data_IF_618142473087
#
_entry.id   IF_618142473087
#
_cell.length_a   1.000
_cell.length_b   1.000
_cell.length_c   1.000
_cell.angle_alpha   90.00
_cell.angle_beta   90.00
_cell.angle_gamma   90.00
#
_symmetry.space_group_name_H-M   'P 1'
#
loop_
_entity.id
_entity.type
_entity.pdbx_description
1 polymer ?
#
# COMPACT_ATOMS: atom_id res chain seq x y z
N UNK A 1 -12.10 35.58 17.65
CA UNK A 1 -12.25 34.04 17.13
C UNK A 1 -13.02 33.56 16.02
N UNK A 2 -12.10 33.24 15.10
CA UNK A 2 -13.13 32.92 13.49
C UNK A 2 -13.36 31.46 14.14
N UNK A 3 -14.18 30.75 13.64
CA UNK A 3 -15.03 29.45 13.72
C UNK A 3 -13.55 28.73 13.33
N UNK A 4 -12.71 29.08 12.30
CA UNK A 4 -11.82 28.38 11.58
C UNK A 4 -10.41 28.11 13.14
N UNK A 5 -10.04 28.86 13.61
CA UNK A 5 -9.35 28.94 14.71
C UNK A 5 -9.92 28.32 16.19
N UNK A 6 -11.06 27.91 16.14
CA UNK A 6 -11.70 27.44 17.54
C UNK A 6 -11.29 26.03 16.95
N UNK A 7 -11.29 25.25 15.90
CA UNK A 7 -11.19 24.22 15.06
C UNK A 7 -10.26 23.68 14.72
N UNK A 8 -9.35 24.70 14.72
CA UNK A 8 -8.11 24.20 13.73
C UNK A 8 -7.28 22.87 14.35
N UNK A 9 -7.47 22.44 15.09
CA UNK A 9 -6.49 21.05 16.13
C UNK A 9 -7.33 20.23 15.65
N UNK A 10 -8.82 20.37 15.93
CA UNK A 10 -9.69 19.06 16.18
C UNK A 10 -9.73 18.82 14.23
N UNK A 11 -9.62 19.58 12.82
CA UNK A 11 -9.37 19.62 11.99
C UNK A 11 -8.02 18.87 11.27
N UNK A 12 -7.04 19.22 11.94
CA UNK A 12 -5.96 18.64 12.13
C UNK A 12 -5.84 17.00 12.08
N UNK A 13 -6.36 16.73 13.84
CA UNK A 13 -6.52 15.50 14.07
C UNK A 13 -6.83 14.62 13.27
N UNK A 14 -8.35 15.11 12.86
CA UNK A 14 -9.20 14.20 11.97
C UNK A 14 -8.55 14.11 10.27
N UNK A 15 -7.59 15.06 10.02
CA UNK A 15 -6.95 14.63 8.69
C UNK A 15 -5.48 13.44 9.17
N UNK A 16 -4.93 13.57 9.93
CA UNK A 16 -3.82 13.16 10.69
C UNK A 16 -4.61 11.38 10.55
N UNK A 17 -5.70 11.29 11.22
CA UNK A 17 -6.44 10.28 11.71
C UNK A 17 -6.83 9.26 10.30
N UNK A 18 -7.18 10.11 9.47
CA UNK A 18 -7.92 9.73 7.74
C UNK A 18 -6.72 9.02 7.64
N UNK A 19 -5.42 9.69 7.32
CA UNK A 19 -3.93 9.61 6.93
C UNK A 19 -3.57 8.68 7.52
N UNK A 20 -3.22 8.00 8.56
CA UNK A 20 -2.81 6.89 9.14
C UNK A 20 -3.79 5.67 8.74
N UNK A 21 -5.38 5.94 8.71
CA UNK A 21 -6.02 4.65 8.15
C UNK A 21 -6.32 4.41 6.94
N UNK A 22 -5.56 5.45 5.91
CA UNK A 22 -5.17 4.83 4.68
C UNK A 22 -4.05 4.05 4.55
N UNK A 23 -2.67 4.59 4.96
CA UNK A 23 -1.93 3.85 5.33
C UNK A 23 -1.82 2.64 5.89
N UNK A 24 -2.70 1.82 6.67
CA UNK A 24 -2.75 0.77 7.61
C UNK A 24 -3.92 0.16 6.75
N UNK A 25 -4.83 0.69 5.73
CA UNK A 25 -5.15 -0.04 4.92
C UNK A 25 -4.63 -1.24 3.66
N UNK A 26 -3.60 -0.58 3.56
CA UNK A 26 -2.29 -1.08 2.34
C UNK A 26 -1.66 -2.40 3.13
N UNK A 27 -1.21 -2.46 4.20
CA UNK A 27 -0.96 -3.03 5.34
C UNK A 27 -1.48 -4.22 5.98
N UNK A 28 -2.91 -3.81 5.66
CA UNK A 28 -3.68 -4.96 6.00
C UNK A 28 -4.31 -5.71 4.93
N UNK A 29 -4.17 -5.47 3.73
CA UNK A 29 -4.27 -6.10 2.79
C UNK A 29 -3.17 -7.17 2.03
N UNK A 30 -2.22 -6.37 2.79
CA UNK A 30 -0.65 -7.04 2.76
C UNK A 30 -0.42 -8.06 3.17
N UNK A 31 -1.25 -8.07 4.99
CA UNK A 31 -0.78 -8.67 6.03
C UNK A 31 -1.51 -10.49 6.37
N UNK A 32 -2.11 -11.09 5.21
CA UNK A 32 -2.00 -12.36 4.60
C UNK A 32 -1.76 -12.69 2.99
N UNK A 33 -0.64 -11.83 2.33
CA UNK A 33 -0.03 -11.98 1.93
C UNK A 33 1.92 -12.09 1.75
N UNK A 34 2.19 -12.95 0.81
CA UNK A 34 3.42 -13.44 0.53
C UNK A 34 4.46 -13.24 -0.77
N UNK A 35 5.69 -12.63 -0.90
CA UNK A 35 5.87 -13.10 -1.69
C UNK A 35 5.83 -14.34 -3.19
N UNK A 36 5.74 -14.03 -4.00
CA UNK A 36 5.09 -15.37 -4.93
C UNK A 36 6.50 -15.88 -5.28
N UNK A 37 7.27 -15.42 -5.02
CA UNK A 37 9.13 -16.29 -5.42
C UNK A 37 9.64 -16.43 -4.60
N UNK A 38 9.95 -16.57 -3.04
CA UNK A 38 10.25 -16.69 -2.47
C UNK A 38 9.53 -17.09 -0.85
N UNK A 39 8.24 -16.74 -0.90
CA UNK A 39 7.48 -17.12 0.44
C UNK A 39 7.31 -15.79 1.46
N UNK A 40 8.74 -14.97 1.18
CA UNK A 40 8.81 -13.94 2.68
C UNK A 40 7.40 -13.16 2.65
N UNK A 41 7.23 -13.07 4.30
CA UNK A 41 5.94 -12.83 4.47
C UNK A 41 6.10 -11.50 5.19
N UNK A 42 6.94 -11.05 5.58
CA UNK A 42 6.91 -9.96 6.23
C UNK A 42 6.31 -9.00 5.20
N UNK A 43 5.25 -8.05 5.89
CA UNK A 43 4.62 -6.99 5.13
C UNK A 43 5.13 -5.61 4.94
N UNK A 44 6.04 -5.15 5.61
CA UNK A 44 7.14 -4.10 5.48
C UNK A 44 7.93 -4.39 4.38
N UNK A 45 8.68 -5.52 4.18
CA UNK A 45 9.18 -5.94 2.88
C UNK A 45 8.06 -6.66 1.66
N UNK A 46 6.97 -6.21 1.42
CA UNK A 46 6.27 -6.46 0.19
C UNK A 46 6.03 -5.45 -0.74
N UNK A 47 5.85 -5.38 -1.71
CA UNK A 47 5.58 -4.76 -2.83
C UNK A 47 4.72 -5.26 -3.54
N UNK A 48 3.90 -4.19 -4.45
CA UNK A 48 2.75 -4.54 -5.60
C UNK A 48 3.90 -4.44 -6.74
N UNK A 49 4.38 -5.41 -7.21
CA UNK A 49 5.02 -5.31 -8.25
C UNK A 49 3.78 -5.30 -10.18
N UNK A 50 4.48 -4.22 -11.01
CA UNK A 50 4.85 -3.66 -11.18
C UNK A 50 4.88 -2.37 -10.66
N UNK A 51 3.99 -1.69 -10.23
CA UNK A 51 3.32 -0.78 -9.49
C UNK A 51 3.62 -0.14 -8.34
N UNK A 52 4.19 -0.47 -7.98
CA UNK A 52 3.86 -0.28 -6.02
C UNK A 52 3.57 1.41 -5.47
N UNK A 53 4.55 2.06 -6.50
CA UNK A 53 4.97 3.63 -6.17
C UNK A 53 3.37 4.42 -6.37
N UNK A 54 2.41 4.15 -7.78
CA UNK A 54 1.58 4.53 -7.97
C UNK A 54 0.19 3.87 -7.39
N UNK A 55 0.14 2.95 -6.86
CA UNK A 55 -0.97 2.06 -5.94
C UNK A 55 -0.96 2.96 -4.09
N UNK A 56 0.19 2.44 -3.99
CA UNK A 56 0.31 3.82 -2.78
C UNK A 56 0.21 5.03 -2.82
N UNK A 57 0.44 6.05 -3.81
CA UNK A 57 -0.06 7.23 -4.19
C UNK A 57 -1.41 7.15 -4.42
N UNK A 58 -1.98 6.25 -4.86
CA UNK A 58 -3.55 6.21 -5.03
C UNK A 58 -4.40 5.90 -4.36
N UNK A 59 -3.80 4.81 -3.35
CA UNK A 59 -4.17 4.49 -2.14
C UNK A 59 -4.18 5.60 -0.87
N UNK A 60 -3.50 6.79 -1.06
CA UNK A 60 -3.08 7.74 0.13
C UNK A 60 -4.10 8.84 -0.52
N UNK A 61 -4.95 9.01 -1.90
CA UNK A 61 -4.93 10.15 -2.10
C UNK A 61 -6.71 9.57 -2.20
N UNK A 62 -7.31 8.69 -1.97
CA UNK A 62 -8.29 8.27 -1.80
C UNK A 62 -8.96 7.77 -0.75
N UNK A 63 -10.27 8.15 0.07
CA UNK A 63 -10.78 7.45 1.04
C UNK A 63 -11.01 5.88 0.91
N UNK A 64 -11.68 6.22 2.16
CA UNK A 64 -12.11 4.33 2.36
C UNK A 64 -13.23 3.86 2.15
N UNK A 65 -13.70 4.55 1.63
CA UNK A 65 -15.28 4.05 1.50
C UNK A 65 -15.26 3.25 0.13
N UNK A 66 -15.81 2.06 0.13
CA UNK A 66 -15.26 0.89 -0.84
C UNK A 66 -15.82 1.34 -2.28
N UNK A 67 -16.59 1.65 -2.66
CA UNK A 67 -16.64 2.66 -4.23
C UNK A 67 -15.47 3.28 -4.62
N UNK A 68 -15.02 3.95 -3.68
CA UNK A 68 -13.85 4.98 -3.82
C UNK A 68 -12.25 3.81 -4.33
N UNK A 69 -12.38 2.68 -3.47
CA UNK A 69 -11.23 1.76 -3.89
C UNK A 69 -11.56 0.88 -4.66
N UNK A 70 -12.58 0.37 -5.30
CA UNK A 70 -12.72 0.09 -6.44
C UNK A 70 -11.30 0.11 -7.35
N UNK A 71 -11.17 1.31 -7.81
CA UNK A 71 -10.41 1.53 -8.79
C UNK A 71 -8.71 0.96 -8.34
N UNK A 72 -8.68 1.22 -7.00
CA UNK A 72 -6.99 0.87 -6.81
C UNK A 72 -7.34 -0.76 -6.82
N UNK A 73 -8.46 -1.47 -5.98
CA UNK A 73 -8.77 -3.03 -6.10
C UNK A 73 -7.86 -3.59 -7.57
N UNK A 74 -8.72 -3.00 -8.57
CA UNK A 74 -8.52 -3.46 -9.61
C UNK A 74 -6.88 -3.36 -9.97
N UNK A 75 -6.54 -2.49 -9.76
CA UNK A 75 -4.87 -2.29 -10.26
C UNK A 75 -3.99 -3.38 -9.11
N UNK A 76 -4.11 -3.49 -7.83
CA UNK A 76 -3.72 -4.35 -6.95
C UNK A 76 -3.78 -5.66 -7.86
N UNK A 77 -4.94 -6.29 -8.30
CA UNK A 77 -5.18 -7.54 -9.05
C UNK A 77 -4.66 -7.62 -9.80
N UNK A 78 -4.15 -6.73 -10.93
CA UNK A 78 -3.32 -6.98 -12.01
C UNK A 78 -1.84 -6.93 -11.57
N UNK A 79 -1.13 -6.70 -10.25
CA UNK A 79 -0.12 -6.84 -9.87
C UNK A 79 0.32 -8.06 -8.98
N UNK A 80 1.19 -8.18 -8.85
CA UNK A 80 2.32 -9.50 -8.11
C UNK A 80 1.84 -9.01 -6.35
N UNK A 81 2.70 -9.42 -5.54
CA UNK A 81 2.49 -9.23 -4.53
C UNK A 81 4.38 -9.90 -4.48
N UNK A 82 5.51 -9.72 -4.25
CA UNK A 82 6.49 -9.29 -4.02
C UNK A 82 7.79 -9.09 -3.40
N UNK A 83 8.60 -9.51 -2.40
CA UNK A 83 9.29 -9.01 -1.49
C UNK A 83 10.06 -8.19 -2.43
N UNK A 84 10.86 -6.85 -1.59
CA UNK A 84 11.83 -6.23 -2.31
C UNK A 84 12.96 -6.46 -2.49
N UNK A 85 13.41 -7.86 -2.26
CA UNK A 85 15.03 -8.48 -2.74
C UNK A 85 14.16 -9.11 -4.41
N UNK A 86 13.50 -9.82 -4.39
CA UNK A 86 12.83 -10.43 -5.85
C UNK A 86 12.66 -9.04 -6.44
N UNK A 87 12.31 -8.10 -5.83
CA UNK A 87 11.57 -6.96 -7.25
C UNK A 87 12.92 -6.39 -7.67
N UNK A 88 13.96 -6.05 -6.75
CA UNK A 88 15.09 -6.19 -7.57
C UNK A 88 16.15 -6.70 -8.39
N UNK A 89 15.86 -8.33 -8.22
CA UNK A 89 15.85 -9.51 -8.82
C UNK A 89 15.61 -9.31 -10.11
N UNK A 90 14.39 -9.34 -10.39
CA UNK A 90 13.48 -8.94 -11.45
C UNK A 90 13.54 -7.75 -12.21
N UNK A 91 14.39 -6.57 -11.53
CA UNK A 91 14.36 -4.85 -12.50
C UNK A 91 15.65 -4.98 -13.16
N UNK A 92 16.65 -6.24 -12.22
CA UNK A 92 18.41 -6.28 -12.64
C UNK A 92 18.28 -6.97 -13.69
N UNK A 93 17.34 -8.44 -13.99
CA UNK A 93 17.47 -9.37 -14.70
C UNK A 93 17.83 -10.66 -14.19
N UNK A 94 18.08 -10.21 -13.06
CA UNK A 94 18.72 -11.51 -11.79
C UNK A 94 17.87 -12.78 -11.76
N UNK A 95 18.13 -14.32 -11.75
CA UNK A 95 17.47 -15.16 -11.76
C UNK A 95 17.00 -15.45 -9.90
N UNK A 96 15.53 -15.58 -10.06
CA UNK A 96 14.80 -15.24 -8.67
C UNK A 96 15.39 -16.79 -8.76
N UNK A 97 15.73 -17.07 -7.22
CA UNK A 97 15.63 -18.05 -6.00
C UNK A 97 14.78 -18.94 -5.57
N UNK A 98 14.25 -19.85 -6.15
CA UNK A 98 12.77 -20.72 -6.15
C UNK A 98 12.84 -20.96 -5.09
N UNK A 99 11.37 -21.28 -4.44
CA UNK A 99 10.85 -21.54 -3.07
C UNK A 99 10.91 -23.00 -3.75
N UNK A 100 11.86 -23.81 -2.63
CA UNK A 100 11.81 -25.14 -2.50
C UNK A 100 11.14 -25.63 -1.54
#
# INVERSE_FOLDING_TARGET
MTHYEKYKNTIKEGVKKARRKRDIWINEYLADKSCVHCGESETCALVFYPDNQEIRIVSRSKGLREKLREPILEKIRTNKVVCMNCRSKIENDIELSPIF
#
